data_IF_772616975349
#
_entry.id   IF_772616975349
#
_cell.length_a   1.000
_cell.length_b   1.000
_cell.length_c   1.000
_cell.angle_alpha   90.00
_cell.angle_beta   90.00
_cell.angle_gamma   90.00
#
_symmetry.space_group_name_H-M   'P 1'
#
loop_
_entity.id
_entity.type
_entity.pdbx_description
1 polymer ?
#
# COMPACT_ATOMS: atom_id res chain seq x y z
N UNK A 1 -11.13 -25.64 0.20
CA UNK A 1 -9.68 -24.81 1.07
C UNK A 1 -10.33 -25.31 1.83
N UNK A 2 -8.91 -25.17 3.31
CA UNK A 2 -9.15 -25.16 4.89
C UNK A 2 -9.09 -23.59 5.76
N UNK A 3 -9.85 -23.66 6.28
CA UNK A 3 -10.51 -21.75 7.00
C UNK A 3 -8.98 -21.89 7.97
N UNK A 4 -8.87 -20.75 7.41
CA UNK A 4 -7.50 -20.18 8.38
C UNK A 4 -8.00 -19.24 9.32
N UNK A 5 -7.23 -19.36 10.55
CA UNK A 5 -7.76 -18.20 11.55
C UNK A 5 -6.62 -17.50 12.33
N UNK A 6 -6.99 -16.11 11.97
CA UNK A 6 -6.11 -15.01 12.52
C UNK A 6 -6.07 -14.17 13.41
N UNK A 7 -4.84 -14.28 14.04
CA UNK A 7 -5.33 -13.82 15.40
C UNK A 7 -4.34 -12.51 15.73
N UNK A 8 -4.72 -11.51 16.25
CA UNK A 8 -4.41 -10.17 16.55
C UNK A 8 -3.06 -10.06 16.89
N UNK A 9 -1.91 -9.70 16.50
CA UNK A 9 -0.60 -9.29 16.95
C UNK A 9 0.09 -10.36 15.96
N UNK A 10 -0.23 -11.59 15.25
CA UNK A 10 0.42 -12.21 14.46
C UNK A 10 1.79 -11.98 13.57
N UNK A 11 2.22 -11.99 13.37
CA UNK A 11 3.29 -11.72 12.56
C UNK A 11 2.62 -12.12 10.67
N UNK A 12 2.28 -11.37 10.14
CA UNK A 12 1.97 -11.66 8.58
C UNK A 12 2.47 -11.61 7.63
N UNK A 13 3.71 -10.81 7.84
CA UNK A 13 4.66 -10.36 6.55
C UNK A 13 5.99 -9.31 7.12
N UNK A 14 6.48 -9.57 5.60
CA UNK A 14 8.30 -8.95 6.08
C UNK A 14 7.87 -7.47 5.00
N UNK A 15 8.59 -6.71 5.79
CA UNK A 15 9.17 -5.51 4.31
C UNK A 15 10.35 -6.07 3.90
N UNK A 16 10.84 -6.16 2.68
CA UNK A 16 12.10 -5.94 1.95
C UNK A 16 12.13 -5.13 0.96
N UNK A 17 13.37 -4.07 1.30
CA UNK A 17 13.66 -2.91 0.67
C UNK A 17 14.47 -3.34 -0.21
N UNK A 18 14.79 -2.47 -1.74
CA UNK A 18 15.29 -2.33 -2.36
C UNK A 18 16.13 -1.63 -3.06
N UNK A 19 17.48 -1.34 -3.39
CA UNK A 19 18.18 -0.57 -3.48
C UNK A 19 17.79 0.10 -5.15
N UNK A 20 17.63 1.38 -5.79
CA UNK A 20 17.05 1.86 -7.06
C UNK A 20 18.29 2.39 -7.35
N UNK A 21 18.89 2.39 -9.16
CA UNK A 21 19.92 3.16 -9.58
C UNK A 21 18.95 4.45 -9.83
N UNK A 22 19.78 5.58 -9.69
CA UNK A 22 19.22 6.72 -9.53
C UNK A 22 18.43 7.53 -9.09
N UNK A 23 17.70 8.43 -9.62
CA UNK A 23 16.67 9.45 -8.92
C UNK A 23 15.32 9.35 -9.00
N UNK A 24 14.21 9.13 -7.51
CA UNK A 24 12.89 8.98 -8.03
C UNK A 24 12.17 10.18 -8.84
N UNK A 25 11.74 10.25 -9.77
CA UNK A 25 11.20 11.19 -10.55
C UNK A 25 9.82 12.06 -10.06
N UNK A 26 8.61 11.02 -9.56
CA UNK A 26 8.29 11.24 -9.10
C UNK A 26 7.82 10.40 -7.94
N UNK A 27 8.05 11.25 -6.52
CA UNK A 27 7.53 10.78 -5.23
C UNK A 27 6.09 10.23 -5.69
N UNK A 28 5.79 9.01 -4.50
CA UNK A 28 3.99 8.35 -4.59
C UNK A 28 3.21 10.02 -3.95
N UNK A 29 3.76 10.51 -2.56
CA UNK A 29 3.46 11.23 -1.89
C UNK A 29 3.13 12.63 -2.30
N UNK A 30 3.54 12.34 -3.69
CA UNK A 30 3.39 13.80 -4.47
C UNK A 30 2.82 13.76 -5.79
N UNK A 31 2.51 12.28 -5.70
CA UNK A 31 1.82 12.28 -7.44
C UNK A 31 0.26 12.34 -7.00
N UNK A 32 -0.40 13.71 -7.65
CA UNK A 32 -1.62 13.89 -8.31
C UNK A 32 -2.77 12.59 -7.87
N UNK A 33 -2.61 11.83 -8.79
CA UNK A 33 -3.13 10.69 -9.00
C UNK A 33 -3.09 9.57 -8.02
N UNK A 34 -2.28 9.68 -7.13
CA UNK A 34 -2.15 8.82 -5.53
C UNK A 34 -3.34 8.43 -5.02
N UNK A 35 -3.65 7.65 -4.67
CA UNK A 35 -4.78 7.28 -3.41
C UNK A 35 -5.09 6.90 -2.33
N UNK A 36 -3.82 6.71 -2.03
CA UNK A 36 -3.12 6.25 -0.33
C UNK A 36 -2.23 7.01 -0.01
N UNK A 37 -2.18 8.09 0.15
CA UNK A 37 -1.07 9.30 1.14
C UNK A 37 -1.51 9.30 2.34
N UNK A 38 -2.58 9.45 2.40
CA UNK A 38 -3.03 9.12 4.17
C UNK A 38 -2.77 8.04 4.84
N UNK A 39 -1.80 7.86 5.91
CA UNK A 39 -1.33 6.62 6.55
C UNK A 39 -3.04 6.54 8.57
N UNK A 40 -3.30 5.20 7.90
CA UNK A 40 -4.10 5.17 8.75
C UNK A 40 -3.98 3.22 9.51
N UNK A 41 -4.50 3.28 11.05
CA UNK A 41 -4.48 1.98 11.51
C UNK A 41 -5.80 0.82 11.03
N UNK A 42 -6.55 1.39 10.43
CA UNK A 42 -7.51 0.64 9.87
C UNK A 42 -7.29 -0.06 7.96
N UNK A 43 -7.66 -0.68 7.36
CA UNK A 43 -7.40 -1.14 6.17
C UNK A 43 -8.77 0.20 5.57
N UNK A 44 -8.24 0.39 4.27
CA UNK A 44 -8.96 2.16 3.59
C UNK A 44 -10.11 0.77 2.16
N UNK A 45 -10.67 1.24 1.46
CA UNK A 45 -11.77 0.79 0.82
C UNK A 45 -10.90 1.42 -0.71
N UNK A 46 -11.17 0.38 -1.46
CA UNK A 46 -10.64 0.21 -3.08
C UNK A 46 -11.22 1.78 -3.51
N UNK A 47 -10.36 2.34 -4.05
CA UNK A 47 -10.28 3.69 -4.71
C UNK A 47 -10.19 3.84 -6.17
N UNK A 48 -10.07 2.66 -6.76
CA UNK A 48 -9.90 2.41 -8.47
C UNK A 48 -11.34 3.38 -8.91
N UNK A 49 -12.33 3.79 -8.83
CA UNK A 49 -13.23 4.70 -9.34
C UNK A 49 -12.82 5.88 -9.48
N UNK A 50 -11.72 6.38 -8.80
CA UNK A 50 -11.12 7.75 -9.13
C UNK A 50 -10.41 8.06 -10.57
N UNK A 51 -10.05 6.56 -10.75
CA UNK A 51 -9.73 6.51 -12.33
C UNK A 51 -10.16 7.17 -13.09
N UNK A 52 -9.60 8.03 -13.62
CA UNK A 52 -10.49 8.55 -15.65
C UNK A 52 -10.18 7.77 -16.25
N UNK A 53 -10.51 7.16 -17.16
CA UNK A 53 -10.27 5.97 -18.39
C UNK A 53 -11.01 6.91 -19.79
#
# INVERSE_FOLDING_TARGET
>A
SMPVRVYPGMPIGQLIYFGLQGDVQTFYNRKQSAKYNDRTDRPVESMMWKNSF
#
